data_IF_578117458233
#
_entry.id   IF_578117458233
#
_cell.length_a   1.000
_cell.length_b   1.000
_cell.length_c   1.000
_cell.angle_alpha   90.00
_cell.angle_beta   90.00
_cell.angle_gamma   90.00
#
_symmetry.space_group_name_H-M   'P 1'
#
loop_
_entity.id
_entity.type
_entity.pdbx_description
1 polymer ?
#
# COMPACT_ATOMS: atom_id res chain seq x y z
N UNK A 1 -7.93 5.82 -27.47
CA UNK A 1 -8.82 5.96 -26.67
C UNK A 1 -9.69 4.39 -26.56
N UNK A 2 -9.24 3.31 -25.82
CA UNK A 2 -9.64 1.81 -25.58
C UNK A 2 -10.82 1.97 -25.44
N UNK A 3 -12.02 1.62 -26.17
CA UNK A 3 -13.59 1.54 -26.04
C UNK A 3 -13.18 0.17 -25.00
N UNK A 4 -13.38 0.57 -23.96
CA UNK A 4 -13.51 -0.84 -22.73
C UNK A 4 -15.45 -1.18 -22.62
N UNK A 5 -15.18 -1.99 -23.89
CA UNK A 5 -16.50 -2.97 -24.37
C UNK A 5 -16.76 -4.05 -22.93
N UNK A 6 -16.86 -3.17 -21.78
CA UNK A 6 -17.62 -4.24 -20.86
C UNK A 6 -18.92 -3.63 -21.09
N UNK A 7 -19.64 -5.22 -21.54
CA UNK A 7 -21.16 -5.25 -21.80
C UNK A 7 -21.89 -5.12 -20.38
N UNK A 8 -22.38 -4.28 -20.48
CA UNK A 8 -23.40 -4.02 -19.14
C UNK A 8 -23.88 -4.81 -18.14
N UNK A 9 -23.38 -4.73 -17.37
CA UNK A 9 -23.94 -5.94 -16.32
C UNK A 9 -25.61 -5.95 -16.32
N UNK A 10 -25.73 -6.95 -16.68
CA UNK A 10 -27.93 -6.74 -16.61
C UNK A 10 -27.95 -6.02 -15.06
N UNK A 11 -28.70 -5.47 -14.75
CA UNK A 11 -29.19 -4.59 -13.59
C UNK A 11 -30.85 -5.56 -13.96
N UNK A 12 -31.01 -5.94 -12.56
CA UNK A 12 -32.32 -6.20 -12.53
C UNK A 12 -33.22 -5.16 -12.32
N UNK A 13 -34.67 -5.21 -12.46
CA UNK A 13 -35.39 -4.45 -12.51
C UNK A 13 -36.05 -3.92 -11.43
N UNK A 14 -35.21 -3.80 -10.11
CA UNK A 14 -35.26 -3.57 -8.98
C UNK A 14 -34.12 -3.48 -8.24
N UNK A 15 -32.72 -2.92 -9.13
CA UNK A 15 -31.71 -2.35 -8.25
C UNK A 15 -30.75 -3.52 -7.41
N UNK A 16 -31.33 -5.10 -7.38
CA UNK A 16 -30.65 -6.05 -6.65
C UNK A 16 -29.52 -6.61 -7.02
N UNK A 17 -28.19 -7.32 -7.06
CA UNK A 17 -27.21 -7.62 -7.62
C UNK A 17 -27.70 -9.15 -8.40
N UNK A 18 -27.27 -9.84 -9.70
CA UNK A 18 -28.20 -10.64 -10.16
C UNK A 18 -26.98 -11.62 -10.52
N UNK A 19 -27.20 -13.02 -10.37
CA UNK A 19 -26.40 -13.85 -11.13
C UNK A 19 -26.08 -13.69 -12.71
N UNK A 20 -24.73 -13.54 -12.46
CA UNK A 20 -25.03 -13.83 -14.70
C UNK A 20 -23.41 -14.54 -14.76
N UNK A 21 -24.15 -15.76 -15.80
CA UNK A 21 -22.68 -16.43 -16.04
C UNK A 21 -22.36 -17.30 -15.47
N UNK A 22 -22.53 -17.63 -14.08
CA UNK A 22 -22.17 -18.60 -13.11
C UNK A 22 -21.37 -17.65 -11.98
N UNK A 23 -21.64 -16.45 -12.02
CA UNK A 23 -21.09 -15.13 -10.95
C UNK A 23 -22.00 -15.40 -10.51
N UNK A 24 -21.73 -15.32 -8.43
CA UNK A 24 -22.99 -15.05 -7.89
C UNK A 24 -22.67 -13.30 -7.44
N UNK A 25 -23.93 -12.64 -8.22
CA UNK A 25 -23.89 -11.15 -8.07
C UNK A 25 -24.05 -10.65 -6.75
N UNK A 26 -24.72 -11.23 -5.69
CA UNK A 26 -24.62 -10.80 -4.21
C UNK A 26 -23.47 -10.75 -3.20
N UNK A 27 -22.89 -12.18 -3.62
CA UNK A 27 -21.38 -12.33 -3.19
C UNK A 27 -20.28 -11.41 -3.78
N UNK A 28 -20.47 -10.86 -5.09
CA UNK A 28 -19.54 -10.05 -5.78
C UNK A 28 -19.71 -8.27 -5.07
N UNK A 29 -21.24 -8.36 -4.37
CA UNK A 29 -21.13 -7.11 -3.99
C UNK A 29 -20.36 -6.55 -2.69
N UNK A 30 -20.98 -8.10 -1.89
CA UNK A 30 -20.60 -7.88 -0.63
C UNK A 30 -19.03 -8.03 -0.56
N UNK A 31 -18.19 -8.62 -1.58
CA UNK A 31 -16.67 -8.39 -1.36
C UNK A 31 -16.55 -7.13 -2.20
N UNK A 32 -16.64 -6.03 -2.77
CA UNK A 32 -16.86 -4.76 -3.65
C UNK A 32 -16.93 -3.22 -1.78
N UNK A 33 -18.26 -3.84 -1.83
CA UNK A 33 -18.65 -2.74 -0.59
C UNK A 33 -16.89 -2.85 0.75
N UNK A 34 -16.87 -4.18 0.87
CA UNK A 34 -15.89 -4.52 2.78
C UNK A 34 -14.57 -3.89 1.63
N UNK A 35 -14.18 -4.15 0.24
CA UNK A 35 -12.81 -3.30 -0.49
C UNK A 35 -13.03 -1.68 -0.18
N UNK A 36 -13.72 -1.18 -0.39
CA UNK A 36 -14.36 0.23 -0.64
C UNK A 36 -14.12 0.86 1.18
N UNK A 37 -15.04 -0.11 1.69
CA UNK A 37 -14.36 0.66 3.36
C UNK A 37 -13.02 0.54 3.76
N UNK A 38 -12.71 -0.57 3.05
CA UNK A 38 -10.98 -0.65 3.70
C UNK A 38 -10.10 -0.09 2.93
N UNK A 39 -10.48 0.36 2.12
CA UNK A 39 -9.58 1.54 0.61
C UNK A 39 -10.18 3.27 1.03
N UNK A 40 -11.20 3.13 1.78
CA UNK A 40 -11.42 4.41 2.83
C UNK A 40 -10.22 5.10 3.91
N UNK A 41 -10.92 3.49 4.73
CA UNK A 41 -9.60 3.47 6.09
C UNK A 41 -8.87 3.91 5.83
N UNK A 42 -7.62 3.25 4.45
CA UNK A 42 -6.60 2.82 4.26
C UNK A 42 -6.28 4.84 4.17
N UNK A 43 -6.97 5.12 3.35
CA UNK A 43 -6.87 6.83 2.48
C UNK A 43 -6.79 7.69 4.02
N UNK A 44 -7.51 7.15 4.78
CA UNK A 44 -7.60 8.28 5.95
C UNK A 44 -6.48 7.82 6.83
N UNK A 45 -5.81 6.56 7.08
CA UNK A 45 -4.70 6.57 7.92
C UNK A 45 -3.53 7.10 6.97
N UNK A 46 -3.68 7.04 5.63
CA UNK A 46 -2.18 7.49 4.72
C UNK A 46 -2.15 9.19 4.95
N UNK A 47 -3.45 9.70 4.95
CA UNK A 47 -3.22 11.02 5.61
C UNK A 47 -2.78 11.45 6.73
N UNK A 48 -3.36 10.40 8.18
CA UNK A 48 -2.75 10.80 9.26
C UNK A 48 -1.03 10.24 9.28
N UNK A 49 -0.79 9.58 8.75
CA UNK A 49 0.73 9.30 8.20
C UNK A 49 1.78 10.33 7.94
N UNK A 50 1.27 11.56 6.78
CA UNK A 50 1.24 12.23 5.97
C UNK A 50 1.32 13.21 7.16
N UNK A 51 0.36 13.55 7.48
CA UNK A 51 0.05 14.92 8.72
C UNK A 51 1.60 14.33 9.89
N UNK A 52 1.90 13.15 10.67
CA UNK A 52 3.06 12.94 10.90
C UNK A 52 4.27 13.43 10.53
N UNK A 53 4.44 13.22 9.72
CA UNK A 53 6.16 13.38 8.85
C UNK A 53 5.74 14.67 8.67
N UNK A 54 4.61 15.43 8.05
CA UNK A 54 4.19 17.15 8.08
C UNK A 54 5.22 17.70 9.10
N UNK A 55 4.53 17.20 10.48
CA UNK A 55 4.84 17.46 11.88
C UNK A 55 5.96 17.24 12.16
N UNK A 56 6.92 16.27 11.86
CA UNK A 56 8.43 15.55 11.92
C UNK A 56 9.12 17.12 11.41
N UNK A 57 9.04 17.23 10.26
CA UNK A 57 9.62 18.28 9.50
C UNK A 57 9.13 19.61 9.60
N UNK A 58 8.06 19.97 10.13
CA UNK A 58 8.37 21.41 10.68
C UNK A 58 9.22 21.41 12.32
N UNK A 59 9.51 20.11 13.46
CA UNK A 59 10.01 20.01 14.29
C UNK A 59 11.57 19.78 13.88
N UNK A 60 12.08 20.24 12.48
CA UNK A 60 13.73 20.06 12.08
C UNK A 60 13.72 18.37 11.51
N UNK A 61 12.92 17.37 11.80
CA UNK A 61 13.24 15.98 11.10
C UNK A 61 13.33 16.20 10.02
N UNK A 62 14.02 14.98 9.11
CA UNK A 62 13.67 14.59 7.84
C UNK A 62 13.19 13.42 7.22
N UNK A 63 11.56 13.58 6.56
CA UNK A 63 10.94 12.11 6.33
C UNK A 63 11.45 11.25 5.76
N UNK A 64 11.89 11.99 4.72
CA UNK A 64 13.14 10.79 3.80
C UNK A 64 14.02 9.86 4.68
N UNK A 65 14.69 10.87 6.02
CA UNK A 65 15.70 9.64 6.33
C UNK A 65 14.79 8.59 7.47
N UNK A 66 13.54 9.55 8.03
CA UNK A 66 12.95 8.29 9.13
C UNK A 66 12.56 7.18 8.33
N UNK A 67 11.70 7.50 6.99
CA UNK A 67 11.21 6.66 6.19
C UNK A 67 12.63 5.31 5.97
N UNK A 68 13.48 5.54 5.94
CA UNK A 68 14.82 4.72 5.44
C UNK A 68 14.87 4.26 7.09
N UNK A 69 15.09 4.07 8.33
CA UNK A 69 14.95 3.77 9.52
C UNK A 69 13.77 2.83 9.78
N UNK A 70 12.29 3.66 9.49
CA UNK A 70 11.27 2.42 9.50
C UNK A 70 11.45 1.35 8.86
N UNK A 71 12.15 1.18 7.33
CA UNK A 71 12.41 0.40 6.53
C UNK A 71 13.42 -0.75 7.33
N UNK A 72 14.43 -0.22 7.69
CA UNK A 72 15.32 -0.76 8.07
C UNK A 72 15.39 -1.64 9.94
N UNK A 73 14.14 -0.70 10.43
CA UNK A 73 13.50 -1.17 11.60
C UNK A 73 12.71 -2.30 11.53
N UNK A 74 11.60 -2.42 10.39
CA UNK A 74 10.99 -3.44 9.77
C UNK A 74 12.06 -4.75 9.37
N UNK A 75 12.46 -4.58 8.77
CA UNK A 75 13.76 -5.74 8.64
C UNK A 75 13.75 -6.84 9.31
N UNK A 76 14.35 -7.83 8.77
CA UNK A 76 14.49 -9.08 10.14
C UNK A 76 15.94 -8.69 10.40
N UNK A 77 16.11 -9.24 11.30
CA UNK A 77 17.45 -8.48 12.38
C UNK A 77 18.74 -9.19 11.82
N UNK A 78 18.39 -10.72 11.43
CA UNK A 78 19.59 -11.87 10.63
C UNK A 78 19.77 -11.16 9.24
N UNK A 79 18.70 -10.72 8.32
CA UNK A 79 18.74 -9.96 7.38
C UNK A 79 19.68 -8.74 7.21
N UNK A 80 19.07 -7.90 7.99
CA UNK A 80 19.95 -6.84 8.37
C UNK A 80 21.22 -6.75 8.84
N UNK A 81 21.52 -7.81 9.80
CA UNK A 81 22.88 -7.98 10.06
C UNK A 81 23.88 -8.24 8.90
N UNK A 82 23.09 -9.36 8.18
CA UNK A 82 23.67 -10.12 6.84
C UNK A 82 24.21 -9.07 5.82
N UNK A 83 23.10 -8.13 5.49
CA UNK A 83 23.25 -6.41 4.58
C UNK A 83 23.94 -5.56 5.35
N UNK A 84 24.61 -5.05 6.13
CA UNK A 84 24.87 -4.32 7.26
C UNK A 84 26.78 -4.73 6.99
N UNK A 85 27.07 -6.20 7.22
CA UNK A 85 28.54 -6.83 6.75
C UNK A 85 28.40 -6.76 5.53
N UNK A 86 28.18 -6.86 4.78
CA UNK A 86 28.11 -7.18 2.90
C UNK A 86 28.24 -5.22 2.66
N UNK A 87 27.81 -4.85 3.41
CA UNK A 87 27.88 -2.86 2.82
C UNK A 87 29.47 -2.56 3.21
N UNK A 88 29.71 -2.74 4.43
CA UNK A 88 30.79 -2.51 4.97
C UNK A 88 32.13 -3.25 4.03
N UNK A 89 31.86 -4.44 3.50
CA UNK A 89 32.74 -5.56 3.04
C UNK A 89 33.37 -4.35 1.55
N UNK A 90 31.90 -4.00 1.17
CA UNK A 90 31.83 -3.70 -0.30
C UNK A 90 32.37 -2.13 -0.20
N UNK A 91 32.33 -1.19 1.12
CA UNK A 91 32.56 0.04 1.26
C UNK A 91 34.14 -0.19 1.27
N UNK A 92 34.70 -1.21 2.25
CA UNK A 92 36.20 -1.19 2.37
C UNK A 92 37.17 -1.61 1.29
N UNK A 93 36.17 -2.29 0.21
CA UNK A 93 37.21 -2.79 -1.28
C UNK A 93 36.51 -1.47 -2.32
N UNK A 94 36.05 -0.77 -1.98
CA UNK A 94 35.73 0.94 -2.72
C UNK A 94 36.84 1.77 -2.20
N UNK A 95 37.65 1.84 -0.76
CA UNK A 95 38.14 3.09 0.11
C UNK A 95 37.06 4.09 0.37
N UNK A 96 35.88 3.48 0.43
CA UNK A 96 34.86 4.16 1.42
C UNK A 96 34.43 3.97 2.67
N UNK A 97 34.45 4.90 3.61
CA UNK A 97 34.01 4.56 5.20
C UNK A 97 32.39 5.48 5.27
#
# INVERSE_FOLDING_TARGET
MSETNVKAFPIGNDGEPQDVAGVAGKRLKSFLDRIERLEEEKAALAEDIKDVYGEAKATGFDPKIMKKVLKIKNMDADKRQEEEALIELYKAAIGIE
#
